data_IF_100649213473
#
_entry.id   IF_100649213473
#
_cell.length_a   1.000
_cell.length_b   1.000
_cell.length_c   1.000
_cell.angle_alpha   90.00
_cell.angle_beta   90.00
_cell.angle_gamma   90.00
#
_symmetry.space_group_name_H-M   'P 1'
#
loop_
_entity.id
_entity.type
_entity.pdbx_description
1 polymer ?
#
# COMPACT_ATOMS: atom_id res chain seq x y z
N UNK A 1 -24.25 1.02 12.26
CA UNK A 1 -22.56 1.12 11.90
C UNK A 1 -21.79 -0.65 11.87
N UNK A 2 -22.09 -1.15 13.02
CA UNK A 2 -21.33 -2.08 12.87
C UNK A 2 -21.61 -3.37 12.00
N UNK A 3 -22.88 -3.41 11.41
CA UNK A 3 -23.20 -4.39 10.23
C UNK A 3 -22.39 -4.10 9.45
N UNK A 4 -21.94 -2.35 9.40
CA UNK A 4 -20.84 -2.28 7.81
C UNK A 4 -19.40 -2.58 8.32
N UNK A 5 -18.91 -2.46 9.49
CA UNK A 5 -18.13 -3.03 9.98
C UNK A 5 -17.84 -4.14 9.65
N UNK A 6 -18.53 -5.02 10.30
CA UNK A 6 -18.78 -6.47 10.06
C UNK A 6 -18.24 -6.89 8.70
N UNK A 7 -19.15 -6.33 7.70
CA UNK A 7 -19.06 -6.93 6.00
C UNK A 7 -17.78 -6.30 5.57
N UNK A 8 -17.29 -5.42 5.92
CA UNK A 8 -15.95 -5.14 6.04
C UNK A 8 -15.34 -6.01 6.05
N UNK A 9 -14.97 -6.38 7.80
CA UNK A 9 -13.91 -7.22 8.40
C UNK A 9 -13.87 -8.99 7.57
N UNK A 10 -15.46 -9.48 7.81
CA UNK A 10 -15.53 -10.80 7.24
C UNK A 10 -15.44 -10.55 5.83
N UNK A 11 -15.93 -9.76 5.08
CA UNK A 11 -15.43 -9.79 3.04
C UNK A 11 -13.75 -9.78 3.02
N UNK A 12 -13.04 -8.96 4.03
CA UNK A 12 -11.60 -8.79 3.63
C UNK A 12 -11.21 -10.21 4.65
N UNK A 13 -11.70 -10.67 5.42
CA UNK A 13 -10.66 -11.91 6.38
C UNK A 13 -11.13 -13.27 5.67
N UNK A 14 -12.28 -13.62 5.42
CA UNK A 14 -13.05 -14.91 5.28
C UNK A 14 -13.31 -15.00 3.71
N UNK A 15 -13.57 -13.64 2.79
CA UNK A 15 -13.68 -13.58 1.75
C UNK A 15 -12.89 -12.92 0.98
N UNK A 16 -11.58 -13.11 1.06
CA UNK A 16 -10.32 -12.06 0.71
C UNK A 16 -10.41 -10.96 -0.39
N UNK A 17 -11.41 -9.63 -0.02
CA UNK A 17 -11.76 -8.56 -0.67
C UNK A 17 -11.33 -7.58 -0.01
N UNK A 18 -10.78 -6.83 -1.45
CA UNK A 18 -10.24 -5.60 -0.76
C UNK A 18 -10.70 -4.99 0.12
N UNK A 19 -10.10 -4.13 1.29
CA UNK A 19 -11.17 -3.50 2.37
C UNK A 19 -11.13 -2.09 2.19
N UNK A 20 -10.60 -1.34 0.99
CA UNK A 20 -10.83 0.22 0.47
C UNK A 20 -11.95 -0.19 -0.73
N UNK A 21 -12.03 -1.27 -1.19
CA UNK A 21 -13.32 -1.30 -1.98
C UNK A 21 -14.37 -1.60 -1.27
N UNK A 22 -14.20 -2.12 -0.41
CA UNK A 22 -16.03 -2.62 0.34
C UNK A 22 -15.99 -1.44 0.79
N UNK A 23 -15.05 -0.64 1.45
CA UNK A 23 -15.01 0.65 1.97
C UNK A 23 -15.98 1.69 1.23
N UNK A 24 -15.84 1.75 0.15
CA UNK A 24 -16.05 2.85 -1.04
C UNK A 24 -17.48 1.95 -1.47
N UNK A 25 -17.57 0.94 -1.65
CA UNK A 25 -18.80 0.34 -1.78
C UNK A 25 -19.62 0.63 -0.81
N UNK A 26 -20.05 0.87 0.79
CA UNK A 26 -20.84 1.21 1.65
C UNK A 26 -21.03 2.66 1.03
N UNK A 27 -20.06 3.57 1.19
CA UNK A 27 -19.96 4.69 1.59
C UNK A 27 -20.84 5.54 0.27
N UNK A 28 -20.83 5.17 -0.75
CA UNK A 28 -21.94 5.26 -1.95
C UNK A 28 -23.23 4.70 -1.84
N UNK A 29 -23.31 3.93 -1.25
CA UNK A 29 -24.76 2.90 -0.61
C UNK A 29 -25.46 3.73 -0.02
N UNK A 30 -24.85 4.49 1.19
CA UNK A 30 -25.44 4.50 2.31
C UNK A 30 -24.69 6.07 2.17
N UNK A 31 -25.74 7.10 2.45
CA UNK A 31 -24.70 8.39 2.65
C UNK A 31 -24.90 8.73 4.41
N UNK A 32 -23.35 8.21 4.50
CA UNK A 32 -23.12 8.35 5.96
C UNK A 32 -22.05 10.05 5.77
N UNK A 33 -23.49 10.97 6.24
CA UNK A 33 -23.57 12.46 6.08
C UNK A 33 -22.66 12.63 7.10
N UNK A 34 -21.71 12.24 7.99
CA UNK A 34 -21.03 12.88 9.06
C UNK A 34 -19.57 12.02 9.06
N UNK A 35 -18.56 12.76 9.25
CA UNK A 35 -17.23 12.54 8.78
C UNK A 35 -16.77 11.71 10.14
N UNK A 36 -17.71 11.89 11.24
CA UNK A 36 -17.30 11.06 12.27
C UNK A 36 -17.46 9.72 12.30
N UNK A 37 -18.94 9.17 11.34
CA UNK A 37 -19.40 7.90 11.53
C UNK A 37 -18.62 6.97 10.41
N UNK A 38 -17.96 7.89 9.71
CA UNK A 38 -16.93 7.44 8.63
C UNK A 38 -15.63 6.87 9.44
N UNK A 39 -15.36 7.75 10.08
CA UNK A 39 -14.40 7.84 10.95
C UNK A 39 -14.04 6.23 11.86
N UNK A 40 -14.92 6.30 12.08
CA UNK A 40 -15.82 5.24 13.45
C UNK A 40 -15.50 3.89 12.83
N UNK A 41 -16.07 4.28 11.64
CA UNK A 41 -16.29 2.54 10.60
C UNK A 41 -14.62 1.72 10.27
N UNK A 42 -14.19 3.33 9.50
CA UNK A 42 -12.46 2.84 9.31
C UNK A 42 -11.96 2.46 10.47
N UNK A 43 -11.66 3.43 11.22
CA UNK A 43 -10.97 2.94 12.34
C UNK A 43 -11.39 1.19 13.22
N UNK A 44 -12.33 0.99 13.28
CA UNK A 44 -12.67 -0.43 13.79
C UNK A 44 -12.28 -1.24 12.71
N UNK A 45 -12.95 -1.62 11.55
CA UNK A 45 -12.65 -2.08 10.37
C UNK A 45 -11.02 -2.94 10.12
N UNK A 46 -10.45 -1.57 9.81
CA UNK A 46 -9.15 -1.81 9.59
C UNK A 46 -8.38 -1.68 10.72
N UNK A 47 -8.87 -1.40 11.88
CA UNK A 47 -8.03 -1.88 13.09
C UNK A 47 -8.04 -3.15 13.74
N UNK A 48 -9.40 -4.19 13.15
CA UNK A 48 -9.78 -5.11 13.43
C UNK A 48 -9.45 -6.04 12.34
N UNK A 49 -9.31 -5.76 11.88
CA UNK A 49 -8.27 -6.21 10.12
C UNK A 49 -6.91 -6.49 10.57
N UNK A 50 -6.09 -5.17 10.55
CA UNK A 50 -4.48 -5.22 11.15
C UNK A 50 -3.97 -5.86 12.38
N UNK A 51 -5.44 -6.40 13.17
CA UNK A 51 -4.87 -7.17 14.44
C UNK A 51 -5.09 -8.37 14.64
N UNK A 52 -5.46 -8.81 13.56
CA UNK A 52 -6.75 -10.05 13.37
C UNK A 52 -6.08 -11.29 14.18
N UNK A 53 -4.61 -11.27 14.04
CA UNK A 53 -3.40 -12.22 14.63
C UNK A 53 -3.44 -11.86 16.02
N UNK A 54 -2.99 -11.15 16.43
CA UNK A 54 -2.92 -10.35 18.20
C UNK A 54 -4.28 -11.02 18.80
N UNK A 55 -5.42 -10.69 18.00
CA UNK A 55 -6.98 -10.81 18.75
C UNK A 55 -7.60 -11.94 18.29
N UNK A 56 -6.70 -12.71 17.85
CA UNK A 56 -7.33 -14.54 17.90
C UNK A 56 -6.19 -14.75 18.77
N UNK A 57 -5.33 -14.43 19.32
CA UNK A 57 -4.39 -14.74 20.58
C UNK A 57 -5.32 -14.57 21.92
N UNK A 58 -5.32 -13.26 22.13
CA UNK A 58 -6.69 -12.87 23.09
C UNK A 58 -7.44 -14.01 23.06
N UNK A 59 -8.68 -13.98 21.75
CA UNK A 59 -9.27 -15.05 22.06
C UNK A 59 -9.10 -16.39 22.25
N UNK A 60 -8.11 -16.60 21.76
CA UNK A 60 -7.27 -18.37 22.13
C UNK A 60 -7.04 -18.36 23.84
N UNK A 61 -6.78 -16.92 24.76
CA UNK A 61 -6.28 -17.54 25.84
C UNK A 61 -7.17 -17.56 27.05
N UNK A 62 -8.51 -16.98 26.65
CA UNK A 62 -10.13 -17.16 27.03
C UNK A 62 -10.68 -18.39 26.46
N UNK A 63 -11.02 -18.48 25.38
CA UNK A 63 -11.59 -19.28 24.88
C UNK A 63 -11.71 -20.48 24.75
N UNK A 64 -12.36 -21.80 25.46
CA UNK A 64 -12.24 -22.99 25.47
C UNK A 64 -12.28 -23.49 23.76
N UNK A 65 -12.93 -23.01 22.76
CA UNK A 65 -13.10 -23.22 21.67
C UNK A 65 -11.64 -22.62 20.97
N UNK A 66 -10.95 -23.62 19.75
CA UNK A 66 -9.87 -23.25 19.24
C UNK A 66 -10.08 -21.94 18.13
N UNK A 67 -9.80 -20.91 17.80
CA UNK A 67 -10.47 -19.72 17.35
C UNK A 67 -10.67 -20.25 15.88
N UNK A 68 -9.50 -20.89 15.44
CA UNK A 68 -9.83 -21.81 13.93
C UNK A 68 -10.79 -22.34 13.49
N UNK A 69 -11.28 -23.13 14.18
CA UNK A 69 -12.92 -23.77 14.47
C UNK A 69 -13.93 -23.14 14.65
N UNK A 70 -13.95 -21.87 15.06
CA UNK A 70 -15.24 -21.67 15.15
C UNK A 70 -15.99 -20.93 13.90
N UNK A 71 -17.36 -20.70 14.10
CA UNK A 71 -17.58 -20.18 12.84
C UNK A 71 -17.29 -19.05 12.54
N UNK A 72 -17.09 -18.56 11.07
CA UNK A 72 -16.64 -17.66 10.22
C UNK A 72 -17.11 -16.25 10.75
N UNK A 73 -18.29 -16.46 10.77
CA UNK A 73 -19.60 -15.32 11.42
C UNK A 73 -18.77 -14.92 12.85
N UNK A 74 -19.20 -15.83 13.56
CA UNK A 74 -18.83 -15.86 15.24
C UNK A 74 -17.64 -15.20 15.31
N UNK A 75 -16.53 -15.56 14.80
CA UNK A 75 -14.89 -15.40 14.45
C UNK A 75 -14.51 -13.88 14.43
N UNK A 76 -15.50 -13.40 13.19
CA UNK A 76 -15.35 -12.01 13.06
C UNK A 76 -15.85 -11.32 13.53
N UNK A 77 -17.01 -11.55 14.17
CA UNK A 77 -17.86 -10.64 15.49
C UNK A 77 -16.69 -10.78 16.82
N UNK A 78 -16.18 -11.54 16.85
CA UNK A 78 -15.75 -11.84 18.36
C UNK A 78 -14.09 -10.81 18.29
N UNK A 79 -13.71 -10.99 17.04
CA UNK A 79 -12.56 -10.21 16.48
C UNK A 79 -13.09 -8.61 16.73
N UNK A 80 -13.89 -8.06 16.22
CA UNK A 80 -14.60 -7.02 16.48
C UNK A 80 -14.45 -6.16 17.69
N UNK A 81 -15.28 -7.47 18.11
CA UNK A 81 -15.62 -7.09 20.09
C UNK A 81 -14.41 -6.77 20.35
N UNK A 82 -13.13 -7.81 20.34
CA UNK A 82 -12.11 -7.51 20.93
C UNK A 82 -11.48 -6.69 20.87
N UNK A 83 -11.59 -6.30 19.90
CA UNK A 83 -10.96 -5.08 18.92
C UNK A 83 -11.34 -3.96 19.98
N UNK A 84 -13.26 -3.51 19.98
CA UNK A 84 -13.62 -2.60 20.91
C UNK A 84 -12.60 -2.47 22.51
N UNK A 85 -13.02 -3.75 22.94
CA UNK A 85 -12.48 -3.71 24.42
C UNK A 85 -11.25 -3.32 24.33
N UNK A 86 -10.49 -3.48 23.58
CA UNK A 86 -8.68 -3.04 23.80
C UNK A 86 -8.29 -2.54 23.22
N UNK A 87 -9.19 -1.53 21.82
CA UNK A 87 -8.27 -0.58 21.48
C UNK A 87 -8.82 0.67 21.10
N UNK A 88 -10.60 0.84 21.36
CA UNK A 88 -11.52 1.85 21.07
C UNK A 88 -11.93 2.06 22.63
N UNK A 89 -11.12 2.71 23.57
CA UNK A 89 -11.25 4.00 24.99
C UNK A 89 -12.37 4.19 24.99
N UNK A 90 -13.17 4.92 23.96
CA UNK A 90 -14.27 5.50 23.93
C UNK A 90 -15.99 5.07 23.49
N UNK A 91 -15.63 3.40 23.76
CA UNK A 91 -16.69 2.29 23.91
C UNK A 91 -16.45 1.86 25.13
N UNK A 92 -17.46 2.04 26.09
CA UNK A 92 -17.52 1.27 27.35
C UNK A 92 -17.95 0.19 27.25
N UNK A 93 -16.69 -0.94 27.90
CA UNK A 93 -17.01 -2.19 27.75
C UNK A 93 -18.58 -3.29 27.70
N UNK A 94 -19.02 -3.11 28.47
CA UNK A 94 -20.50 -2.85 28.30
C UNK A 94 -21.34 -3.04 27.13
N UNK A 95 -21.14 -2.06 26.52
CA UNK A 95 -21.48 -1.41 25.42
C UNK A 95 -20.93 -2.25 23.93
N UNK A 96 -19.80 -2.73 23.89
CA UNK A 96 -18.98 -3.38 23.11
C UNK A 96 -19.61 -5.06 23.01
N UNK A 97 -19.63 -5.60 24.32
CA UNK A 97 -20.18 -6.80 24.55
C UNK A 97 -21.85 -6.73 24.11
N UNK A 98 -22.34 -5.91 24.52
CA UNK A 98 -24.29 -6.12 24.08
C UNK A 98 -24.52 -5.61 23.08
N UNK A 99 -23.76 -5.08 21.93
CA UNK A 99 -23.44 -4.75 20.57
C UNK A 99 -23.49 -6.19 19.71
N UNK A 100 -22.46 -6.52 20.11
CA UNK A 100 -21.41 -8.69 19.51
C UNK A 100 -22.57 -9.32 19.89
N UNK A 101 -23.60 -9.05 20.87
CA UNK A 101 -24.44 -9.88 21.35
C UNK A 101 -25.30 -9.73 20.00
N UNK A 102 -26.51 -8.31 19.93
CA UNK A 102 -26.77 -8.15 18.91
C UNK A 102 -26.83 -8.32 17.46
N UNK A 103 -25.54 -8.21 17.18
CA UNK A 103 -24.97 -8.50 15.97
C UNK A 103 -25.17 -10.02 15.72
N UNK A 104 -24.41 -11.13 16.47
CA UNK A 104 -24.83 -11.82 16.15
C UNK A 104 -26.16 -12.63 15.89
N UNK A 105 -27.21 -12.09 16.91
CA UNK A 105 -28.40 -12.48 16.45
C UNK A 105 -29.10 -11.90 15.14
N UNK A 106 -28.31 -10.84 14.59
CA UNK A 106 -29.18 -10.21 13.31
C UNK A 106 -28.49 -11.10 12.15
N UNK A 107 -26.88 -11.45 12.52
CA UNK A 107 -26.81 -12.49 11.46
C UNK A 107 -26.77 -13.68 11.38
N UNK A 108 -28.25 -14.27 12.17
CA UNK A 108 -28.81 -15.21 12.51
C UNK A 108 -28.21 -16.11 13.10
N UNK A 109 -27.41 -15.58 14.22
CA UNK A 109 -26.92 -16.77 14.62
C UNK A 109 -27.10 -17.05 16.54
N UNK A 110 -28.20 -16.64 16.83
CA UNK A 110 -28.63 -16.63 17.83
C UNK A 110 -28.45 -17.38 19.13
N UNK A 111 -28.19 -19.12 18.54
CA UNK A 111 -27.51 -20.22 18.97
C UNK A 111 -26.40 -19.49 19.95
N UNK A 112 -25.29 -18.97 19.29
CA UNK A 112 -24.15 -18.67 19.55
C UNK A 112 -24.02 -17.14 20.42
N UNK A 113 -25.03 -16.40 20.46
CA UNK A 113 -25.01 -14.80 21.14
C UNK A 113 -24.62 -15.49 23.05
N UNK A 114 -24.65 -16.78 23.93
CA UNK A 114 -24.23 -16.67 24.87
C UNK A 114 -22.88 -17.07 25.10
N UNK A 115 -22.03 -18.05 24.64
CA UNK A 115 -20.55 -17.94 23.52
C UNK A 115 -20.17 -16.57 23.35
N UNK A 116 -20.70 -15.88 22.43
CA UNK A 116 -20.01 -14.48 22.48
C UNK A 116 -19.66 -13.77 23.69
N UNK A 117 -21.06 -13.47 24.25
CA UNK A 117 -21.17 -12.84 25.88
C UNK A 117 -19.94 -12.91 26.48
N UNK A 118 -20.08 -15.08 26.72
CA UNK A 118 -18.99 -15.35 27.52
C UNK A 118 -17.62 -14.58 27.35
N UNK A 119 -17.43 -15.19 26.00
CA UNK A 119 -16.05 -14.47 25.35
C UNK A 119 -15.52 -13.05 25.77
N UNK A 120 -16.65 -12.54 25.54
CA UNK A 120 -15.94 -11.17 25.33
C UNK A 120 -16.31 -10.43 27.00
N UNK A 121 -17.17 -10.89 27.59
CA UNK A 121 -16.99 -10.49 28.95
C UNK A 121 -16.18 -11.14 30.17
N UNK A 122 -15.03 -12.31 29.80
CA UNK A 122 -13.99 -12.65 30.13
C UNK A 122 -12.52 -12.19 30.08
N UNK A 123 -12.99 -11.82 28.57
CA UNK A 123 -11.83 -10.33 27.82
C UNK A 123 -12.10 -9.20 28.45
N UNK A 124 -12.62 -8.61 28.83
CA UNK A 124 -12.91 -7.20 29.51
C UNK A 124 -13.08 -7.33 30.62
N UNK A 125 -12.46 -8.42 32.26
CA UNK A 125 -12.12 -8.25 32.76
C UNK A 125 -10.54 -8.50 32.86
N UNK A 126 -9.95 -9.07 31.75
CA UNK A 126 -8.45 -8.95 31.90
C UNK A 126 -7.56 -7.62 31.52
N UNK A 127 -6.63 -7.31 32.12
CA UNK A 127 -5.63 -6.65 31.83
C UNK A 127 -5.17 -7.07 30.77
N UNK A 128 -5.20 -6.28 29.34
CA UNK A 128 -5.05 -5.77 28.49
C UNK A 128 -3.39 -6.19 28.41
N UNK A 129 -2.21 -5.31 29.10
CA UNK A 129 -0.78 -5.30 29.05
C UNK A 129 -0.34 -6.66 29.44
N UNK A 130 -0.90 -7.18 30.97
CA UNK A 130 -0.53 -7.91 31.51
C UNK A 130 -0.84 -9.51 30.59
N UNK A 131 -2.09 -9.70 30.29
CA UNK A 131 -2.57 -10.53 28.90
C UNK A 131 -1.39 -10.44 28.10
N UNK A 132 -1.30 -9.70 27.12
CA UNK A 132 -0.09 -9.47 26.15
C UNK A 132 0.98 -10.14 26.38
N UNK A 133 1.65 -9.30 27.85
CA UNK A 133 3.14 -9.82 28.09
C UNK A 133 2.91 -11.26 28.38
N UNK A 134 2.04 -11.85 28.87
CA UNK A 134 1.94 -13.57 29.33
C UNK A 134 1.87 -14.21 28.02
N UNK A 135 0.99 -14.12 27.05
CA UNK A 135 1.16 -14.39 25.70
C UNK A 135 2.54 -14.37 24.90
N UNK A 136 3.10 -12.95 24.67
CA UNK A 136 4.21 -13.06 24.73
C UNK A 136 5.51 -13.56 24.95
N UNK A 137 5.76 -13.78 26.37
CA UNK A 137 5.65 -14.74 27.29
C UNK A 137 6.66 -16.39 26.93
N UNK A 138 5.03 -16.75 26.51
CA UNK A 138 5.13 -18.49 25.47
C UNK A 138 5.33 -18.46 24.79
N UNK A 139 5.83 -17.58 23.29
CA UNK A 139 6.26 -17.63 22.12
C UNK A 139 8.04 -17.97 22.25
N UNK A 140 8.34 -19.09 20.90
CA UNK A 140 9.48 -19.69 20.92
C UNK A 140 10.11 -18.96 20.76
N UNK A 141 10.27 -18.54 19.17
CA UNK A 141 10.97 -17.72 19.00
C UNK A 141 10.50 -16.04 18.19
N UNK A 142 11.66 -15.31 18.19
CA UNK A 142 11.67 -14.30 17.74
C UNK A 142 10.50 -14.41 16.79
N UNK A 143 10.52 -15.08 15.53
CA UNK A 143 9.21 -14.67 14.76
C UNK A 143 7.43 -14.77 15.11
N UNK A 144 7.60 -15.84 15.91
CA UNK A 144 6.50 -16.08 16.57
C UNK A 144 6.38 -14.54 17.20
N UNK A 145 7.31 -14.53 18.27
CA UNK A 145 6.97 -13.10 18.78
C UNK A 145 6.68 -11.67 18.71
N UNK A 146 7.19 -11.77 16.97
CA UNK A 146 7.12 -10.68 16.70
C UNK A 146 5.53 -10.57 15.95
N UNK A 147 5.32 -12.35 15.11
CA UNK A 147 3.72 -12.24 14.46
C UNK A 147 2.77 -11.71 15.64
N UNK A 148 3.05 -12.20 17.02
CA UNK A 148 1.75 -11.97 17.59
C UNK A 148 2.00 -9.93 18.42
N UNK A 149 3.25 -9.87 18.16
CA UNK A 149 3.48 -8.10 18.72
C UNK A 149 3.13 -7.39 17.66
N UNK A 150 3.23 -7.28 16.72
CA UNK A 150 2.92 -6.79 15.64
C UNK A 150 1.72 -7.16 14.77
N UNK A 151 1.36 -8.07 14.91
CA UNK A 151 -0.03 -8.60 14.11
C UNK A 151 0.30 -8.98 12.98
N UNK A 152 1.43 -9.65 12.59
CA UNK A 152 2.00 -9.57 11.09
C UNK A 152 2.33 -11.67 11.12
N UNK A 153 1.82 -12.75 9.83
CA UNK A 153 2.40 -13.74 9.46
C UNK A 153 3.37 -14.12 9.88
N UNK A 154 3.79 -15.32 11.03
CA UNK A 154 4.99 -15.72 11.21
C UNK A 154 5.89 -15.90 9.94
N UNK A 155 5.39 -16.29 8.78
CA UNK A 155 6.16 -16.45 7.63
C UNK A 155 6.70 -15.62 7.12
N UNK A 156 5.91 -14.31 6.97
CA UNK A 156 6.24 -12.81 6.26
C UNK A 156 7.39 -12.30 7.69
N UNK A 157 7.09 -12.46 9.16
CA UNK A 157 8.21 -12.22 10.18
C UNK A 157 9.95 -13.03 9.67
N UNK A 158 9.48 -14.40 9.18
CA UNK A 158 10.53 -14.83 9.17
C UNK A 158 11.39 -14.35 7.65
N UNK A 159 10.70 -14.10 6.51
CA UNK A 159 11.40 -13.66 5.64
C UNK A 159 11.74 -12.39 5.62
N UNK A 160 11.26 -10.99 6.74
CA UNK A 160 11.76 -10.29 7.41
C UNK A 160 13.34 -10.11 8.05
N UNK A 161 13.44 -11.05 8.83
CA UNK A 161 14.14 -11.81 9.80
C UNK A 161 15.46 -11.93 9.12
N UNK A 162 15.01 -13.03 7.73
CA UNK A 162 16.23 -13.25 7.24
C UNK A 162 17.02 -12.51 6.49
N UNK A 163 16.50 -11.71 5.78
CA UNK A 163 17.10 -10.85 4.86
C UNK A 163 17.02 -9.38 5.24
N UNK A 164 16.50 -8.86 6.52
CA UNK A 164 16.54 -7.70 6.96
C UNK A 164 17.40 -7.69 8.69
N UNK A 165 17.16 -8.89 9.07
CA UNK A 165 17.88 -8.93 10.15
C UNK A 165 17.28 -8.43 11.66
N UNK A 166 17.03 -9.00 12.89
CA UNK A 166 16.56 -8.05 13.57
C UNK A 166 15.87 -6.94 14.34
N UNK A 167 16.95 -5.97 13.92
CA UNK A 167 17.15 -4.40 14.15
C UNK A 167 15.79 -3.74 12.95
N UNK A 168 16.15 -4.20 11.64
CA UNK A 168 15.48 -3.56 10.69
C UNK A 168 14.45 -3.83 10.38
N UNK A 169 14.29 -5.31 10.19
CA UNK A 169 12.67 -5.87 11.29
C UNK A 169 11.60 -5.12 11.97
N UNK A 170 12.24 -5.13 12.90
CA UNK A 170 11.82 -4.55 14.00
C UNK A 170 11.10 -3.20 13.37
N UNK A 171 11.71 -2.13 13.47
CA UNK A 171 11.60 -0.89 12.80
C UNK A 171 10.51 -0.84 11.68
N UNK A 172 10.21 -1.68 10.87
CA UNK A 172 9.45 -2.13 9.30
C UNK A 172 8.00 -2.34 10.31
N UNK A 173 8.25 -3.42 11.09
CA UNK A 173 6.86 -3.95 11.96
C UNK A 173 6.03 -2.85 12.57
N UNK A 174 7.17 -2.11 13.07
CA UNK A 174 6.49 -0.80 14.28
C UNK A 174 5.80 0.11 13.08
N UNK A 175 6.41 0.62 12.04
CA UNK A 175 6.14 1.32 11.38
C UNK A 175 4.81 0.92 10.28
N UNK A 176 4.81 -0.73 10.14
CA UNK A 176 3.26 -0.88 9.87
C UNK A 176 2.48 -0.16 10.95
N UNK A 177 2.34 -0.05 11.82
CA UNK A 177 1.16 0.09 12.65
C UNK A 177 1.02 1.66 12.91
N UNK A 178 2.04 2.59 12.17
CA UNK A 178 2.16 4.08 12.36
C UNK A 178 1.39 4.42 11.54
N UNK A 179 -0.01 5.37 12.06
CA UNK A 179 -0.50 6.40 11.22
C UNK A 179 0.35 7.21 10.16
N UNK A 180 0.82 7.22 9.36
CA UNK A 180 1.70 7.72 8.67
C UNK A 180 0.78 9.04 7.83
N UNK A 181 1.73 10.62 7.46
CA UNK A 181 0.64 11.78 7.12
C UNK A 181 0.67 11.18 5.45
N UNK A 182 0.11 11.97 4.88
CA UNK A 182 -1.03 11.79 3.52
C UNK A 182 0.09 12.83 2.60
N UNK A 183 0.80 12.05 1.96
CA UNK A 183 2.07 12.57 0.87
C UNK A 183 1.31 12.86 -0.65
N UNK A 184 1.67 14.22 -1.01
CA UNK A 184 1.57 14.67 -2.11
C UNK A 184 2.40 15.14 -3.03
N UNK A 185 2.45 14.89 -4.52
CA UNK A 185 3.06 15.47 -5.60
C UNK A 185 2.06 16.47 -6.28
N UNK A 186 3.40 18.03 -6.34
CA UNK A 186 2.89 18.75 -7.13
C UNK A 186 2.78 18.78 -8.62
N UNK A 187 2.02 19.04 -9.01
CA UNK A 187 2.12 19.12 -10.38
C UNK A 187 2.30 20.51 -10.92
N UNK A 188 3.35 20.72 -11.58
CA UNK A 188 4.03 21.98 -11.43
C UNK A 188 3.45 22.75 -12.98
N UNK A 189 3.05 21.93 -13.59
CA UNK A 189 2.08 22.19 -15.36
C UNK A 189 0.94 23.48 -14.98
N UNK A 190 0.29 22.79 -13.19
CA UNK A 190 -0.85 23.71 -12.94
C UNK A 190 -1.04 24.40 -11.79
N UNK A 191 0.64 24.33 -10.77
CA UNK A 191 0.48 25.55 -10.06
C UNK A 191 2.18 24.77 -9.77
N UNK A 192 2.81 26.27 -8.92
CA UNK A 192 3.50 26.55 -8.26
C UNK A 192 3.71 25.79 -6.52
N UNK A 193 4.83 25.03 -6.03
CA UNK A 193 5.00 24.49 -4.65
C UNK A 193 4.32 25.69 -3.54
N UNK A 194 4.30 26.73 -3.79
CA UNK A 194 4.64 27.62 -2.87
C UNK A 194 3.35 28.11 -3.28
N UNK A 195 2.42 28.30 -3.90
CA UNK A 195 1.00 28.44 -4.23
C UNK A 195 0.43 27.11 -3.67
N UNK A 196 0.59 25.84 -3.18
CA UNK A 196 0.07 24.68 -3.29
C UNK A 196 0.33 24.80 -1.74
N UNK A 197 1.55 25.03 -1.25
CA UNK A 197 1.36 24.99 0.24
C UNK A 197 0.60 26.38 0.82
N UNK A 198 0.80 27.34 0.27
CA UNK A 198 -0.28 28.62 0.81
C UNK A 198 -1.29 28.19 0.71
N UNK A 199 -2.14 28.04 0.02
CA UNK A 199 -3.25 27.33 -0.17
C UNK A 199 -3.68 26.33 0.76
N UNK A 200 -2.80 25.18 1.36
CA UNK A 200 -3.09 24.15 2.01
C UNK A 200 -2.91 24.75 3.84
N UNK A 201 -1.96 25.53 3.76
CA UNK A 201 -1.58 26.00 5.22
C UNK A 201 -2.66 27.29 6.03
N UNK A 202 -3.25 28.48 4.54
CA UNK A 202 -4.89 29.03 4.83
C UNK A 202 -5.87 28.06 4.98
N UNK A 203 -5.76 26.62 4.89
CA UNK A 203 -7.02 26.02 4.75
C UNK A 203 -6.92 25.11 6.33
N UNK A 204 -5.77 25.74 7.33
CA UNK A 204 -5.32 24.77 8.27
C UNK A 204 -4.92 23.54 8.29
N UNK A 205 -4.62 23.15 7.23
CA UNK A 205 -3.69 21.81 6.53
C UNK A 205 -2.36 22.00 7.49
N UNK A 206 -1.54 21.04 8.02
CA UNK A 206 0.08 21.03 8.11
C UNK A 206 0.54 20.71 7.36
N UNK A 207 1.56 21.30 6.43
CA UNK A 207 2.26 21.37 5.19
C UNK A 207 3.80 21.00 6.02
N UNK A 208 4.53 19.91 5.45
CA UNK A 208 5.91 19.87 6.10
C UNK A 208 6.38 19.48 4.14
N UNK A 209 8.24 19.54 4.49
CA UNK A 209 9.16 19.04 3.37
C UNK A 209 8.50 17.46 2.98
N UNK A 210 8.74 17.35 2.13
CA UNK A 210 9.29 15.48 1.46
C UNK A 210 10.71 15.44 2.64
N UNK A 211 11.01 13.89 3.48
CA UNK A 211 12.17 13.63 4.11
C UNK A 211 13.37 13.95 2.98
N UNK A 212 13.01 13.36 1.72
CA UNK A 212 14.56 13.45 1.14
C UNK A 212 14.33 14.03 -0.57
N UNK A 213 12.51 14.31 -0.87
CA UNK A 213 12.11 14.88 -2.41
C UNK A 213 11.71 16.26 -2.10
N UNK A 214 12.10 16.91 -3.42
CA UNK A 214 11.05 18.25 -3.32
C UNK A 214 9.94 18.48 -4.17
N UNK A 215 9.63 17.31 -4.61
CA UNK A 215 8.65 17.29 -5.53
C UNK A 215 7.36 17.54 -5.03
N UNK A 216 6.94 17.64 -3.48
CA UNK A 216 5.51 17.82 -3.18
C UNK A 216 5.71 17.79 -1.40
N UNK A 217 4.62 17.41 -0.45
CA UNK A 217 4.74 17.89 0.54
C UNK A 217 4.14 16.51 1.27
N UNK A 218 4.53 16.66 2.42
CA UNK A 218 3.94 15.90 3.91
C UNK A 218 2.70 16.76 4.35
N UNK A 219 1.58 16.21 4.76
CA UNK A 219 0.20 16.80 5.09
C UNK A 219 -0.49 15.83 6.37
N UNK A 220 -0.66 16.99 7.47
CA UNK A 220 -1.53 16.49 8.52
C UNK A 220 -2.61 17.17 8.77
N UNK A 221 -3.57 16.61 9.86
CA UNK A 221 -5.14 16.84 9.87
C UNK A 221 -5.61 17.01 8.49
N UNK A 222 -5.80 15.67 7.95
CA UNK A 222 -6.28 15.64 6.45
C UNK A 222 -7.67 14.82 6.74
N UNK A 223 -8.83 15.10 6.58
CA UNK A 223 -9.95 14.52 7.08
C UNK A 223 -10.26 13.74 5.58
N UNK A 224 -10.76 14.72 4.44
CA UNK A 224 -10.67 14.22 3.27
C UNK A 224 -9.90 14.87 1.79
N UNK A 225 -8.99 13.99 1.24
CA UNK A 225 -8.23 14.66 0.21
C UNK A 225 -8.77 15.74 -0.76
N UNK A 226 -10.13 14.88 -1.12
CA UNK A 226 -11.12 15.42 -2.51
C UNK A 226 -11.79 16.71 -2.11
N UNK A 227 -11.91 17.28 -0.64
CA UNK A 227 -12.43 18.40 -0.57
C UNK A 227 -10.75 19.57 -0.14
N UNK A 228 -9.18 18.84 -0.14
CA UNK A 228 -8.27 19.82 -0.39
C UNK A 228 -8.33 20.83 -1.27
N UNK A 229 -8.48 22.41 -1.02
CA UNK A 229 -7.79 23.29 -1.99
C UNK A 229 -7.14 22.85 -2.89
N UNK A 230 -7.01 23.13 -4.40
CA UNK A 230 -6.16 22.85 -5.63
C UNK A 230 -6.35 21.66 -5.78
N UNK A 231 -6.93 20.33 -5.20
CA UNK A 231 -7.23 18.81 -5.88
C UNK A 231 -8.12 19.03 -6.65
N UNK A 232 -9.40 19.59 -7.00
CA UNK A 232 -10.01 19.68 -8.27
C UNK A 232 -9.10 20.31 -9.36
N UNK A 233 -8.66 21.28 -8.71
CA UNK A 233 -8.05 21.66 -9.58
C UNK A 233 -7.30 21.53 -10.58
N UNK A 234 -6.01 19.86 -9.85
CA UNK A 234 -5.07 19.52 -10.51
C UNK A 234 -3.87 19.76 -9.96
N UNK A 235 -3.55 21.10 -9.19
CA UNK A 235 -2.47 21.08 -8.44
C UNK A 235 -1.69 19.77 -8.13
N UNK A 236 -2.44 19.24 -7.46
CA UNK A 236 -1.55 17.98 -6.95
C UNK A 236 -2.22 16.48 -6.93
N UNK A 237 -1.41 15.57 -6.37
CA UNK A 237 -1.89 14.48 -6.37
C UNK A 237 -1.20 13.49 -5.28
N UNK A 238 -2.00 12.82 -5.13
CA UNK A 238 -1.49 11.95 -3.57
C UNK A 238 -0.68 11.07 -4.30
N UNK A 239 0.38 10.97 -3.71
CA UNK A 239 1.52 10.07 -4.30
C UNK A 239 2.64 9.50 -2.70
N UNK A 240 2.67 8.38 -2.26
CA UNK A 240 3.79 8.63 -1.35
C UNK A 240 5.36 9.35 -2.28
N UNK A 241 6.24 9.56 -1.37
CA UNK A 241 7.35 10.29 -1.52
C UNK A 241 8.27 8.84 -2.39
N UNK A 242 8.12 7.41 -1.99
CA UNK A 242 9.16 6.79 -2.45
C UNK A 242 8.46 6.21 -3.87
N UNK A 243 7.37 6.40 -4.16
CA UNK A 243 6.48 6.19 -5.03
C UNK A 243 6.74 7.39 -6.59
N UNK A 244 7.25 8.10 -6.25
CA UNK A 244 8.03 9.57 -6.64
C UNK A 244 9.19 8.92 -7.47
N UNK A 245 10.31 8.32 -7.11
CA UNK A 245 11.38 8.14 -7.54
C UNK A 245 11.51 7.28 -8.69
N UNK A 246 10.90 6.87 -9.19
CA UNK A 246 10.80 5.98 -10.59
C UNK A 246 10.86 7.45 -11.71
N UNK A 247 9.81 8.96 -11.62
CA UNK A 247 10.02 9.53 -12.16
C UNK A 247 11.46 10.29 -11.84
N UNK A 248 11.93 10.76 -10.81
CA UNK A 248 13.20 11.13 -10.64
C UNK A 248 14.05 10.82 -11.02
N UNK A 249 14.30 9.44 -11.80
CA UNK A 249 15.29 8.55 -11.95
C UNK A 249 15.33 8.55 -13.21
N UNK A 250 13.98 8.74 -13.87
CA UNK A 250 13.90 8.03 -14.95
C UNK A 250 14.64 8.91 -15.97
N UNK A 251 15.42 10.46 -16.21
CA UNK A 251 16.30 11.32 -17.05
C UNK A 251 15.03 11.48 -17.88
N UNK A 252 13.71 11.10 -17.94
CA UNK A 252 12.52 11.77 -18.80
C UNK A 252 12.86 13.33 -19.40
N UNK A 253 12.36 13.64 -20.88
CA UNK A 253 13.01 14.78 -21.03
C UNK A 253 12.19 15.36 -21.94
N UNK A 254 11.62 16.53 -22.86
CA UNK A 254 11.05 16.74 -23.42
C UNK A 254 11.27 16.24 -24.79
N UNK A 255 10.71 15.88 -25.73
CA UNK A 255 10.38 14.99 -26.92
C UNK A 255 11.09 13.14 -26.56
N UNK A 256 10.75 12.66 -25.20
CA UNK A 256 10.89 11.10 -25.28
C UNK A 256 9.55 10.78 -25.17
N UNK A 257 9.48 9.12 -25.80
CA UNK A 257 8.23 8.74 -25.97
C UNK A 257 8.82 7.66 -24.79
N UNK A 258 7.46 7.50 -24.19
CA UNK A 258 7.40 7.11 -22.50
C UNK A 258 6.16 5.95 -22.72
N UNK A 259 6.79 5.02 -22.00
CA UNK A 259 5.62 3.69 -22.05
C UNK A 259 5.27 2.97 -20.59
N UNK A 260 4.13 3.47 -19.86
CA UNK A 260 4.17 3.03 -18.53
C UNK A 260 3.06 1.72 -18.91
N UNK A 261 3.41 0.63 -18.46
CA UNK A 261 3.31 -0.39 -18.43
C UNK A 261 1.88 -1.10 -17.67
N UNK A 262 2.14 -0.46 -16.35
CA UNK A 262 1.13 -0.92 -15.10
C UNK A 262 0.46 0.51 -14.61
N UNK A 263 0.25 1.11 -15.12
CA UNK A 263 0.56 2.04 -14.93
C UNK A 263 -0.83 2.92 -13.79
N UNK A 264 -1.82 1.98 -13.88
CA UNK A 264 -3.12 2.45 -12.67
C UNK A 264 -2.50 2.67 -11.27
N UNK A 265 -3.37 3.56 -10.31
CA UNK A 265 -3.95 4.71 -11.10
C UNK A 265 -4.25 5.97 -12.06
N UNK A 266 -2.38 5.77 -11.82
CA UNK A 266 -1.42 6.79 -12.84
C UNK A 266 -0.86 7.98 -12.50
N UNK A 267 -0.13 7.85 -11.12
CA UNK A 267 0.63 8.34 -10.51
C UNK A 267 2.13 8.49 -11.12
N UNK A 268 2.68 7.67 -11.59
CA UNK A 268 4.07 7.74 -12.65
C UNK A 268 3.85 8.52 -13.85
N UNK A 269 2.73 8.02 -14.61
CA UNK A 269 2.36 8.34 -15.45
C UNK A 269 1.95 9.99 -15.76
N UNK A 270 1.61 10.52 -14.36
CA UNK A 270 1.44 12.07 -14.83
C UNK A 270 2.68 12.36 -14.32
N UNK A 271 3.48 12.28 -13.39
CA UNK A 271 4.64 12.24 -13.21
C UNK A 271 5.32 12.57 -14.51
N UNK A 272 5.54 11.38 -15.04
CA UNK A 272 6.03 11.50 -16.80
C UNK A 272 5.47 12.53 -17.45
N UNK A 273 4.49 12.70 -17.48
CA UNK A 273 4.08 13.99 -18.08
C UNK A 273 4.07 15.43 -17.84
N UNK A 274 4.30 15.48 -16.71
CA UNK A 274 5.12 17.03 -15.89
C UNK A 274 6.49 17.11 -16.66
N UNK A 275 6.91 15.80 -16.57
CA UNK A 275 8.69 15.85 -16.99
C UNK A 275 9.10 16.19 -18.67
N UNK A 276 7.96 15.61 -19.36
CA UNK A 276 7.86 16.21 -20.95
C UNK A 276 7.22 17.27 -21.61
N UNK A 277 6.91 17.99 -20.44
CA UNK A 277 6.35 19.52 -20.73
C UNK A 277 5.32 19.47 -21.87
N UNK A 278 4.48 18.79 -22.10
CA UNK A 278 3.45 18.75 -23.30
C UNK A 278 4.43 18.64 -25.03
N UNK A 279 5.38 18.13 -24.97
CA UNK A 279 6.81 17.64 -25.65
C UNK A 279 6.91 16.48 -25.63
N UNK A 280 6.72 15.54 -26.80
CA UNK A 280 6.80 14.30 -26.62
C UNK A 280 5.57 13.30 -26.58
N UNK A 281 5.89 11.77 -26.56
CA UNK A 281 4.72 10.99 -26.32
C UNK A 281 4.37 10.28 -24.94
N UNK A 282 3.47 10.14 -24.29
CA UNK A 282 3.61 8.95 -23.44
C UNK A 282 1.85 8.09 -23.71
N UNK A 283 2.08 6.37 -23.12
CA UNK A 283 1.35 5.77 -23.35
C UNK A 283 1.31 4.97 -21.96
N UNK A 284 -0.29 5.18 -21.13
CA UNK A 284 -0.37 4.59 -19.94
C UNK A 284 -1.14 3.16 -20.26
N UNK A 285 -0.58 2.43 -19.48
CA UNK A 285 -1.18 0.90 -20.22
C UNK A 285 -1.65 0.47 -18.59
N UNK A 286 -2.83 -0.46 -18.87
CA UNK A 286 -2.88 -1.40 -17.94
C UNK A 286 -3.67 -2.56 -18.10
N UNK A 287 -3.78 -3.64 -17.34
CA UNK A 287 -4.34 -5.19 -18.21
C UNK A 287 -6.34 -4.83 -18.16
N UNK A 288 -6.72 -4.17 -17.43
CA UNK A 288 -8.25 -4.14 -17.67
C UNK A 288 -8.71 -2.64 -17.78
N UNK A 289 -9.70 -2.65 -18.30
CA UNK A 289 -10.63 -1.23 -18.43
C UNK A 289 -11.20 -0.90 -17.31
N UNK A 290 -11.45 -1.71 -15.98
CA UNK A 290 -11.45 -1.07 -14.69
C UNK A 290 -10.42 -0.08 -14.15
N UNK A 291 -9.26 -0.65 -14.40
CA UNK A 291 -8.36 -0.25 -13.43
C UNK A 291 -7.89 1.03 -14.71
N UNK A 292 -8.16 1.16 -15.71
CA UNK A 292 -7.83 2.50 -16.37
C UNK A 292 -9.07 3.66 -16.60
N UNK A 293 -10.00 3.56 -15.81
CA UNK A 293 -11.56 4.09 -15.44
C UNK A 293 -10.49 5.15 -14.51
N UNK A 294 -9.83 4.71 -13.12
CA UNK A 294 -8.96 5.91 -12.29
C UNK A 294 -8.10 6.62 -13.18
N UNK A 295 -7.54 5.82 -14.25
CA UNK A 295 -6.42 6.69 -14.96
C UNK A 295 -7.09 8.05 -15.59
N UNK A 296 -8.25 7.71 -16.28
CA UNK A 296 -8.92 8.61 -16.79
C UNK A 296 -9.68 9.60 -16.08
N UNK A 297 -10.01 9.55 -14.71
CA UNK A 297 -10.36 10.71 -14.03
C UNK A 297 -9.98 11.59 -13.51
N UNK A 298 -8.54 10.94 -13.13
CA UNK A 298 -7.24 11.49 -12.69
C UNK A 298 -6.38 12.22 -13.90
N UNK A 299 -6.66 11.69 -15.07
CA UNK A 299 -6.24 12.44 -16.49
C UNK A 299 -7.04 13.89 -16.74
N UNK A 300 -8.90 13.14 -16.20
CA UNK A 300 -9.44 14.75 -16.45
C UNK A 300 -9.24 15.74 -15.66
N UNK A 301 -9.16 15.42 -14.36
CA UNK A 301 -8.73 16.13 -12.71
C UNK A 301 -7.45 16.99 -13.56
N UNK A 302 -6.86 16.54 -13.55
CA UNK A 302 -5.28 16.98 -13.83
C UNK A 302 -4.80 17.78 -15.35
N UNK A 303 -6.17 17.66 -15.79
CA UNK A 303 -6.35 18.62 -16.94
C UNK A 303 -5.33 17.71 -18.32
N UNK A 304 -4.73 16.68 -18.05
CA UNK A 304 -3.75 15.75 -19.24
C UNK A 304 -4.84 15.12 -20.03
N UNK A 305 -4.53 15.95 -21.43
CA UNK A 305 -5.07 15.50 -22.91
C UNK A 305 -4.10 14.71 -23.48
N UNK A 306 -2.76 14.49 -23.29
CA UNK A 306 -1.86 14.01 -24.45
C UNK A 306 -1.46 12.72 -24.02
N UNK A 307 -1.78 12.28 -22.50
CA UNK A 307 -1.37 11.21 -22.10
C UNK A 307 -2.74 10.14 -23.34
N UNK A 308 -1.67 9.25 -24.42
CA UNK A 308 -2.75 8.04 -24.54
C UNK A 308 -2.71 6.48 -23.21
N UNK A 309 -4.30 6.23 -23.22
CA UNK A 309 -4.71 5.84 -22.36
C UNK A 309 -5.27 4.41 -22.93
N UNK A 310 -4.86 2.95 -23.29
CA UNK A 310 -4.53 2.01 -23.10
C UNK A 310 -4.90 0.92 -22.54
N UNK A 311 -6.10 0.09 -22.78
CA UNK A 311 -5.87 -1.65 -22.33
C UNK A 311 -4.56 -2.30 -23.50
N UNK A 312 -3.72 -3.10 -22.10
CA UNK A 312 -2.73 -3.86 -22.61
C UNK A 312 -2.29 -4.78 -21.62
N UNK A 313 -2.40 -6.17 -21.97
CA UNK A 313 -1.30 -7.03 -21.35
C UNK A 313 -0.09 -7.11 -21.55
N UNK A 314 1.00 -6.42 -20.35
CA UNK A 314 2.68 -6.20 -20.61
C UNK A 314 3.24 -7.24 -20.86
N UNK A 315 2.83 -8.79 -20.83
CA UNK A 315 3.05 -9.66 -20.93
C UNK A 315 3.29 -10.17 -22.75
N UNK A 316 2.35 -9.37 -23.29
CA UNK A 316 2.71 -9.74 -24.95
C UNK A 316 3.32 -8.18 -25.01
N UNK A 317 4.34 -8.47 -26.17
CA UNK A 317 4.66 -7.58 -27.05
C UNK A 317 3.81 -6.98 -27.93
N UNK A 318 4.04 -5.86 -28.31
CA UNK A 318 3.31 -4.33 -28.67
C UNK A 318 4.10 -4.41 -30.16
N UNK A 319 3.77 -4.76 -31.57
CA UNK A 319 4.50 -4.63 -32.69
C UNK A 319 4.80 -3.21 -33.09
N UNK A 320 3.54 -1.97 -32.94
CA UNK A 320 3.06 -0.78 -32.95
C UNK A 320 4.98 -0.06 -32.12
N UNK A 321 4.72 -0.72 -30.65
CA UNK A 321 6.11 0.08 -30.04
C UNK A 321 7.89 -0.54 -30.47
N UNK A 322 7.57 -1.27 -30.94
CA UNK A 322 8.98 -2.06 -31.28
C UNK A 322 10.12 -1.13 -31.81
N UNK A 323 10.70 -1.31 -30.41
CA UNK A 323 12.01 0.03 -30.41
C UNK A 323 11.99 1.67 -30.65
N UNK A 324 10.76 1.80 -30.33
CA UNK A 324 9.82 3.11 -29.87
C UNK A 324 10.04 3.88 -28.61
N UNK A 325 10.27 2.96 -27.25
CA UNK A 325 10.00 4.22 -26.33
C UNK A 325 11.87 3.96 -25.43
N UNK A 326 11.81 5.48 -25.47
CA UNK A 326 13.40 6.19 -24.95
C UNK A 326 13.09 5.65 -23.33
N UNK A 327 11.82 5.48 -22.50
CA UNK A 327 11.94 5.46 -21.27
C UNK A 327 10.67 4.23 -21.08
N UNK A 328 10.63 3.17 -20.40
CA UNK A 328 9.51 2.43 -20.04
C UNK A 328 9.49 2.67 -18.25
N UNK A 329 9.01 2.37 -17.81
CA UNK A 329 8.12 2.59 -16.95
C UNK A 329 7.55 1.20 -15.83
N UNK A 330 7.74 0.75 -15.57
CA UNK A 330 7.57 -1.09 -14.97
C UNK A 330 7.63 -1.14 -13.81
N UNK A 331 6.21 -0.14 -12.97
CA UNK A 331 5.65 -0.38 -11.81
C UNK A 331 4.45 -1.64 -11.54
N UNK A 332 5.81 -2.75 -11.86
CA UNK A 332 4.59 -4.21 -11.77
C UNK A 332 4.06 -4.64 -10.93
N UNK A 333 3.15 -5.86 -10.60
CA UNK A 333 2.27 -6.24 -9.87
C UNK A 333 3.29 -6.56 -9.06
N UNK A 334 3.42 -6.23 -7.52
CA UNK A 334 4.03 -7.32 -6.74
C UNK A 334 3.14 -7.52 -5.06
N UNK A 335 3.94 -8.10 -4.11
CA UNK A 335 3.12 -8.43 -2.97
C UNK A 335 2.67 -7.97 -2.31
N UNK A 336 3.36 -6.34 -2.37
CA UNK A 336 3.02 -5.06 -1.53
C UNK A 336 3.49 -4.62 0.01
N UNK A 337 4.11 -5.59 0.41
CA UNK A 337 5.20 -5.52 1.58
C UNK A 337 5.59 -4.55 2.69
N UNK A 338 5.73 -3.88 1.23
CA UNK A 338 5.87 -2.34 1.84
C UNK A 338 4.60 -1.11 2.05
N UNK A 339 3.93 -1.51 1.42
CA UNK A 339 2.70 -0.50 2.09
C UNK A 339 1.62 -1.34 2.85
N UNK A 340 2.06 -2.40 3.52
CA UNK A 340 1.36 -2.82 4.64
C UNK A 340 0.32 -2.24 5.54
N UNK A 341 0.98 -0.64 5.96
CA UNK A 341 0.71 0.11 6.69
C UNK A 341 -0.32 1.10 6.16
N UNK A 342 -0.99 1.22 4.97
CA UNK A 342 -1.75 1.90 4.40
C UNK A 342 -2.61 0.34 4.07
N UNK A 343 -2.36 -0.85 3.92
CA UNK A 343 -3.44 -1.62 3.39
C UNK A 343 -3.27 -3.02 4.30
N UNK A 344 -3.79 -2.95 5.29
CA UNK A 344 -3.20 -3.98 6.54
C UNK A 344 -4.01 -5.50 6.23
N UNK A 345 -4.58 -5.50 4.57
CA UNK A 345 -4.90 -7.15 4.46
C UNK A 345 -4.15 -7.54 3.57
N UNK A 346 -2.91 -7.28 2.97
CA UNK A 346 -1.93 -7.82 2.25
C UNK A 346 -1.15 -8.21 2.93
N UNK A 347 -0.86 -8.19 4.46
CA UNK A 347 0.14 -9.38 5.31
C UNK A 347 -0.33 -10.84 5.19
N UNK A 348 -1.63 -10.87 4.98
CA UNK A 348 -2.14 -12.03 5.29
C UNK A 348 -1.44 -13.17 4.13
N UNK A 349 -1.45 -12.67 2.96
CA UNK A 349 -1.14 -13.52 1.18
C UNK A 349 0.33 -12.89 0.93
N UNK A 350 0.98 -12.24 1.55
CA UNK A 350 1.52 -11.46 0.81
C UNK A 350 3.36 -12.37 0.90
N UNK A 351 3.54 -13.69 1.34
CA UNK A 351 4.37 -14.70 1.22
C UNK A 351 3.82 -15.21 0.32
N UNK A 352 2.88 -15.98 0.28
CA UNK A 352 2.00 -16.70 -1.16
C UNK A 352 2.14 -15.91 -2.35
N UNK A 353 1.75 -14.77 -2.47
CA UNK A 353 1.75 -13.68 -3.84
C UNK A 353 2.56 -13.66 -4.01
N UNK A 354 4.04 -13.56 -3.67
CA UNK A 354 5.73 -13.69 -3.93
C UNK A 354 5.75 -14.63 -5.04
N UNK A 355 5.54 -15.68 -4.80
CA UNK A 355 5.57 -17.36 -5.65
C UNK A 355 4.98 -17.09 -7.14
N UNK A 356 3.58 -16.24 -6.68
CA UNK A 356 2.39 -16.62 -8.05
C UNK A 356 3.11 -15.12 -8.61
N UNK A 357 3.45 -13.85 -8.48
CA UNK A 357 3.79 -12.64 -8.89
C UNK A 357 5.47 -12.49 -9.51
N UNK A 358 6.17 -13.59 -9.07
CA UNK A 358 7.46 -13.77 -9.40
C UNK A 358 7.42 -14.20 -11.33
N UNK A 359 6.88 -15.14 -11.78
CA UNK A 359 6.97 -15.31 -12.75
C UNK A 359 6.09 -14.64 -13.62
N UNK A 360 5.44 -13.74 -12.98
CA UNK A 360 4.11 -12.97 -13.85
C UNK A 360 5.19 -11.66 -14.35
N UNK A 361 6.00 -11.29 -13.30
CA UNK A 361 6.62 -10.19 -13.30
C UNK A 361 7.76 -10.52 -14.58
N UNK A 362 8.08 -11.50 -14.31
CA UNK A 362 9.35 -11.99 -15.90
C UNK A 362 8.64 -11.85 -16.64
N UNK A 363 7.22 -12.32 -17.12
CA UNK A 363 6.72 -12.38 -17.95
C UNK A 363 6.18 -11.03 -18.67
N UNK A 364 6.11 -10.07 -17.84
CA UNK A 364 5.76 -8.81 -18.20
C UNK A 364 6.90 -8.11 -18.61
N UNK A 365 8.18 -7.93 -17.90
CA UNK A 365 9.88 -7.79 -18.20
C UNK A 365 9.87 -8.12 -19.57
N UNK A 366 10.10 -9.36 -20.06
CA UNK A 366 9.75 -10.00 -21.53
C UNK A 366 9.09 -9.81 -22.13
N UNK A 367 8.02 -9.66 -22.23
CA UNK A 367 6.85 -8.92 -23.31
C UNK A 367 7.41 -7.12 -23.29
N UNK A 368 7.55 -6.41 -22.57
CA UNK A 368 8.07 -4.68 -22.98
C UNK A 368 9.51 -4.49 -23.44
N UNK A 369 10.19 -5.40 -23.26
CA UNK A 369 11.60 -5.01 -23.46
C UNK A 369 11.92 -5.05 -25.50
N UNK A 370 11.09 -5.61 -26.28
CA UNK A 370 11.13 -5.68 -27.45
C UNK A 370 10.58 -3.59 -27.67
N UNK A 371 10.28 -2.95 -26.76
CA UNK A 371 9.61 -1.63 -26.90
C UNK A 371 10.86 -0.54 -26.82
N UNK A 372 11.90 -0.73 -25.90
CA UNK A 372 12.68 -0.12 -25.77
C UNK A 372 14.23 0.18 -26.54
N UNK A 373 14.37 1.48 -26.93
CA UNK A 373 15.49 1.72 -27.80
C UNK A 373 16.41 0.96 -27.45
N UNK A 374 17.75 0.71 -28.39
CA UNK A 374 18.61 0.35 -27.80
C UNK A 374 19.62 1.90 -27.33
N UNK A 375 19.85 1.92 -26.11
CA UNK A 375 19.84 3.17 -25.32
C UNK A 375 19.34 3.52 -24.55
N UNK A 376 18.29 2.99 -24.77
CA UNK A 376 16.83 3.79 -23.95
C UNK A 376 16.59 3.04 -22.35
N UNK A 377 15.60 3.49 -21.53
CA UNK A 377 15.68 3.78 -20.34
C UNK A 377 14.80 2.90 -19.74
N UNK A 378 14.95 1.50 -18.61
CA UNK A 378 14.09 0.88 -18.12
C UNK A 378 13.86 1.51 -16.68
N UNK A 379 13.12 1.63 -16.19
CA UNK A 379 12.71 1.77 -14.55
C UNK A 379 11.96 0.94 -14.33
N UNK A 380 12.25 -0.19 -13.17
CA UNK A 380 11.79 -1.02 -12.62
C UNK A 380 11.86 -1.03 -11.25
N UNK A 381 10.26 -0.56 -10.94
CA UNK A 381 10.12 -0.59 -9.82
C UNK A 381 8.81 -1.52 -9.09
N UNK A 382 8.98 -1.63 -7.86
CA UNK A 382 7.82 -2.61 -6.99
C UNK A 382 7.59 -1.58 -5.77
N UNK A 383 6.36 -2.33 -4.83
CA UNK A 383 6.00 -1.30 -3.83
C UNK A 383 5.92 -2.77 -2.32
N UNK A 384 7.07 -3.61 -2.69
CA UNK A 384 7.54 -4.74 -1.75
C UNK A 384 8.72 -4.57 -1.28
N UNK A 385 9.46 -5.28 0.01
CA UNK A 385 10.94 -5.34 0.03
C UNK A 385 10.81 -6.81 0.14
N UNK A 386 10.37 -7.56 -1.16
CA UNK A 386 10.88 -8.88 -1.11
C UNK A 386 11.99 -8.97 -2.18
N UNK A 387 13.19 -9.22 -1.23
CA UNK A 387 14.35 -9.79 -2.76
C UNK A 387 13.90 -10.57 -3.89
N UNK A 388 13.01 -11.68 -3.46
CA UNK A 388 12.71 -12.17 -5.27
C UNK A 388 12.12 -11.28 -6.00
N UNK A 389 11.45 -10.55 -6.01
CA UNK A 389 10.75 -9.62 -6.62
C UNK A 389 11.52 -8.60 -7.03
N UNK A 390 12.50 -7.96 -5.84
CA UNK A 390 13.43 -6.87 -6.39
C UNK A 390 14.73 -7.41 -7.00
N UNK A 391 15.87 -7.72 -5.98
CA UNK A 391 17.46 -7.93 -6.48
C UNK A 391 17.34 -8.81 -7.57
N UNK A 392 16.79 -10.19 -7.13
CA UNK A 392 16.68 -11.03 -7.91
C UNK A 392 16.33 -11.12 -9.65
N UNK A 393 15.27 -9.79 -9.75
CA UNK A 393 14.36 -10.00 -10.46
C UNK A 393 15.62 -8.87 -12.00
N UNK A 394 16.24 -8.07 -11.04
CA UNK A 394 16.94 -6.90 -11.83
C UNK A 394 18.23 -8.22 -12.33
N UNK A 395 18.77 -9.14 -11.55
CA UNK A 395 19.81 -9.83 -12.04
C UNK A 395 19.52 -10.83 -13.25
N UNK A 396 18.07 -11.37 -12.76
CA UNK A 396 17.74 -11.81 -14.34
C UNK A 396 17.61 -11.22 -15.18
N UNK A 397 16.89 -9.67 -15.44
CA UNK A 397 17.50 -8.78 -16.62
C UNK A 397 18.63 -8.93 -17.28
N UNK A 398 19.69 -8.91 -16.26
CA UNK A 398 21.53 -8.57 -16.55
C UNK A 398 21.51 -9.86 -16.96
N UNK A 399 20.96 -10.64 -17.05
CA UNK A 399 21.25 -12.42 -17.00
C UNK A 399 20.96 -12.86 -18.82
N UNK A 400 19.16 -12.51 -18.61
CA UNK A 400 18.70 -13.07 -20.32
C UNK A 400 18.20 -11.47 -21.19
N UNK A 401 19.02 -10.23 -20.93
CA UNK A 401 18.54 -9.50 -21.89
C UNK A 401 20.18 -8.57 -21.87
N UNK A 402 20.11 -7.38 -23.16
CA UNK A 402 20.91 -6.63 -23.66
C UNK A 402 20.64 -5.31 -22.73
N UNK A 403 20.60 -5.50 -20.87
CA UNK A 403 20.67 -4.43 -20.14
C UNK A 403 21.86 -4.62 -19.17
N UNK A 404 21.96 -2.91 -19.00
CA UNK A 404 23.33 -3.03 -17.42
C UNK A 404 22.69 -1.88 -16.85
N UNK A 405 22.66 -2.36 -15.78
CA UNK A 405 22.44 -0.93 -14.62
C UNK A 405 23.43 0.26 -14.47
N UNK A 406 22.43 1.36 -14.42
CA UNK A 406 23.47 2.65 -14.43
C UNK A 406 23.09 3.38 -12.94
N UNK A 407 24.06 3.72 -12.21
CA UNK A 407 24.20 4.57 -10.32
C UNK A 407 23.12 5.31 -11.06
N UNK A 408 22.18 5.77 -9.49
CA UNK A 408 21.65 6.51 -9.37
C UNK A 408 22.13 7.60 -8.60
N UNK A 409 23.09 7.92 -8.08
CA UNK A 409 24.06 8.75 -7.59
C UNK A 409 23.59 10.15 -7.78
N UNK A 410 23.56 10.45 -9.41
CA UNK A 410 23.44 11.31 -9.99
C UNK A 410 22.34 12.09 -9.65
N UNK A 411 21.17 11.02 -9.61
CA UNK A 411 19.62 11.28 -9.29
C UNK A 411 18.79 11.82 -8.23
N UNK A 412 19.74 11.23 -7.11
CA UNK A 412 19.54 11.26 -5.93
C UNK A 412 19.66 11.99 -5.19
N UNK A 413 18.91 12.85 -3.56
CA UNK A 413 19.66 12.94 -3.19
C UNK A 413 20.86 12.29 -1.83
N UNK A 414 21.65 13.22 -1.43
CA UNK A 414 23.46 12.23 -0.63
C UNK A 414 22.17 11.59 0.56
N UNK A 415 21.62 12.10 0.97
CA UNK A 415 20.49 11.05 2.02
C UNK A 415 20.38 9.71 1.68
N UNK A 416 20.00 9.61 0.35
CA UNK A 416 19.57 8.35 0.11
C UNK A 416 20.68 7.42 -0.92
N UNK A 417 21.38 8.05 -0.82
CA UNK A 417 23.40 7.60 -1.67
C UNK A 417 23.83 6.62 -0.87
N UNK A 418 23.87 5.42 -1.43
CA UNK A 418 24.18 4.08 -0.39
C UNK A 418 25.44 3.21 -1.83
N UNK A 419 25.90 2.25 -1.19
CA UNK A 419 26.36 1.18 -1.92
C UNK A 419 25.59 0.51 -3.10
N UNK A 420 24.27 0.57 -2.67
CA UNK A 420 23.22 -0.09 -3.53
C UNK A 420 22.81 1.00 -4.81
N UNK A 421 22.35 2.51 -4.42
CA UNK A 421 22.80 3.12 -5.21
C UNK A 421 23.39 3.34 -6.80
N UNK A 422 24.82 3.38 -6.23
CA UNK A 422 25.82 3.17 -6.99
C UNK A 422 26.12 1.78 -7.84
N UNK A 423 25.00 0.99 -7.57
CA UNK A 423 24.81 -0.27 -8.24
C UNK A 423 23.53 -0.30 -8.98
N UNK A 424 23.02 0.78 -9.25
CA UNK A 424 21.87 1.38 -10.09
C UNK A 424 20.50 0.48 -9.41
N UNK A 425 20.47 0.99 -7.71
CA UNK A 425 19.62 0.05 -7.39
C UNK A 425 18.97 1.29 -6.05
N UNK A 426 17.84 0.71 -5.62
CA UNK A 426 17.03 1.40 -3.92
C UNK A 426 16.17 0.65 -3.48
N UNK A 427 16.50 0.12 -2.59
CA UNK A 427 15.40 -0.33 -1.28
C UNK A 427 15.17 1.27 -0.60
N UNK A 428 14.12 1.57 -0.11
CA UNK A 428 13.29 1.92 0.60
C UNK A 428 12.85 0.81 1.30
N UNK A 429 13.33 1.00 3.07
CA UNK A 429 12.34 0.21 3.82
C UNK A 429 11.72 0.80 4.97
N UNK A 430 10.12 0.62 5.45
CA UNK A 430 9.62 1.10 6.46
C UNK A 430 10.32 1.59 7.79
N UNK A 431 10.13 2.52 8.24
CA UNK A 431 10.48 3.04 9.83
C UNK A 431 12.15 3.15 9.86
N UNK A 432 12.57 2.85 8.47
CA UNK A 432 14.10 3.07 8.15
C UNK A 432 14.52 4.42 7.15
N UNK A 433 13.69 4.23 6.06
CA UNK A 433 14.18 5.72 5.20
C UNK A 433 13.31 6.98 5.40
N UNK A 434 12.01 6.39 6.24
CA UNK A 434 11.12 7.39 6.54
C UNK A 434 9.94 7.80 5.55
N UNK A 435 9.85 6.77 4.22
CA UNK A 435 8.74 6.61 3.80
C UNK A 435 8.01 5.24 3.32
N UNK A 436 7.09 4.58 2.69
CA UNK A 436 6.77 3.24 2.68
C UNK A 436 7.53 2.73 1.84
N UNK A 437 7.86 1.34 2.12
CA UNK A 437 9.12 0.35 1.37
C UNK A 437 8.56 -0.01 -0.10
N UNK A 438 9.76 0.68 -1.09
CA UNK A 438 9.68 0.73 -1.94
C UNK A 438 10.87 -0.09 -2.68
N UNK A 439 11.07 -0.60 -4.09
CA UNK A 439 12.11 -1.11 -4.56
C UNK A 439 12.42 -0.09 -5.97
N UNK A 440 13.36 -0.19 -6.44
CA UNK A 440 14.04 0.82 -7.67
C UNK A 440 14.68 0.37 -8.68
N UNK A 441 14.97 -0.07 -10.08
CA UNK A 441 16.46 0.00 -10.50
C UNK A 441 16.41 0.86 -11.86
N UNK A 442 17.43 1.60 -12.08
CA UNK A 442 17.64 1.79 -13.75
C UNK A 442 18.57 0.56 -14.12
N UNK A 443 18.08 0.94 -15.57
CA UNK A 443 18.54 -0.24 -16.20
C UNK A 443 18.85 0.57 -17.85
N UNK A 444 19.99 0.40 -18.68
CA UNK A 444 19.95 0.76 -19.72
C UNK A 444 20.00 -0.33 -20.76
N UNK A 445 19.45 -0.21 -22.06
CA UNK A 445 19.77 -1.22 -22.71
C UNK A 445 20.93 -1.16 -23.72
N UNK A 446 21.31 -1.89 -23.87
CA UNK A 446 22.97 -1.81 -24.36
C UNK A 446 22.17 -1.38 -26.27
N UNK A 447 23.89 -0.74 -26.75
CA UNK A 447 24.00 -0.41 -28.10
C UNK A 447 23.91 -1.37 -29.22
#
# INVERSE_FOLDING_TARGET
MRDYIFDIVYGTLEQKKHSDELFHEICRKEVMNMARDRHFVQREALGTIERAIELDEYLGAVSHTPVVKMDPVVRTILRMGTYELFYMDKVPDAAACNEMVLLTKREKLEKYAGFVNGVLRNLARKDKEKLREQIAAKKRDTAEKYSFLYAVPKELCTLLLTHYGKKSTKKMLEAFQETKPVCIRVHTKNASPEEVRRELEEAGIGVSELPHLKEGFCLTHVENVETLPGFSEGHFTVQDESSMLPGVISSIKPGDQVLDVCASPGGKTFHAADLLKGKGRICARDVSEKKLIRIRENAARLHETEVEIKVWDARNEDPDWREMADVILADVPCSGIGVIGKKPEIRYDAVSHIEELVPIQREILKGILPALKPGGTLIYSTCTVSPQENEENVAYLEEHFPLKRESLDEFLPESLQNKMTKEGMLQILPGVNGSDGFFVARLVKEK
#
